data_IF_345246181931
#
_entry.id   IF_345246181931
#
_cell.length_a   1.000
_cell.length_b   1.000
_cell.length_c   1.000
_cell.angle_alpha   90.00
_cell.angle_beta   90.00
_cell.angle_gamma   90.00
#
_symmetry.space_group_name_H-M   'P 1'
#
loop_
_entity.id
_entity.type
_entity.pdbx_description
1 polymer ?
#
# COMPACT_ATOMS: atom_id res chain seq x y z
N UNK A 1 -25.11 14.92 -2.06
CA UNK A 1 -25.77 14.58 -0.71
C UNK A 1 -25.29 12.94 -0.90
N UNK A 2 -25.39 11.96 -1.61
CA UNK A 2 -25.21 10.60 -2.03
C UNK A 2 -23.61 10.05 -2.09
N UNK A 3 -22.83 10.74 -3.15
CA UNK A 3 -21.78 10.21 -3.54
C UNK A 3 -20.97 11.25 -2.22
N UNK A 4 -20.86 11.74 -1.06
CA UNK A 4 -20.10 12.19 0.10
C UNK A 4 -20.39 11.69 1.13
N UNK A 5 -21.80 10.84 1.47
CA UNK A 5 -21.77 9.57 2.47
C UNK A 5 -21.05 8.28 1.98
N UNK A 6 -21.31 8.07 0.21
CA UNK A 6 -20.43 6.79 -0.08
C UNK A 6 -18.30 6.72 0.29
N UNK A 7 -18.34 8.29 -0.12
CA UNK A 7 -16.88 8.37 0.37
C UNK A 7 -16.35 8.51 2.01
N UNK A 8 -17.70 8.73 2.43
CA UNK A 8 -16.96 9.12 4.25
C UNK A 8 -16.85 8.08 4.64
N UNK A 9 -18.19 6.81 4.41
CA UNK A 9 -17.94 5.60 5.12
C UNK A 9 -17.04 4.75 4.88
N UNK A 10 -16.04 4.26 3.48
CA UNK A 10 -15.68 3.75 3.25
C UNK A 10 -13.80 4.65 3.64
N UNK A 11 -14.03 5.78 3.53
CA UNK A 11 -12.74 5.98 4.03
C UNK A 11 -12.62 6.29 5.75
N UNK A 12 -14.10 6.39 6.34
CA UNK A 12 -14.59 6.18 7.62
C UNK A 12 -13.51 4.49 8.30
N UNK A 13 -13.73 3.86 7.66
CA UNK A 13 -13.23 1.65 7.49
C UNK A 13 -12.21 2.21 6.94
N UNK A 14 -11.56 2.47 6.53
CA UNK A 14 -10.12 2.94 6.22
C UNK A 14 -8.90 3.66 6.96
N UNK A 15 -10.07 4.70 7.84
CA UNK A 15 -9.56 5.21 8.90
C UNK A 15 -9.37 5.53 10.09
N UNK A 16 -10.15 4.21 10.16
CA UNK A 16 -10.60 3.39 11.28
C UNK A 16 -9.65 2.85 11.94
N UNK A 17 -8.54 2.00 10.51
CA UNK A 17 -7.67 1.34 10.53
C UNK A 17 -5.88 2.13 10.77
N UNK A 18 -6.36 3.19 9.74
CA UNK A 18 -5.08 4.57 9.79
C UNK A 18 -5.03 5.45 10.94
N UNK A 19 -6.55 5.64 11.60
CA UNK A 19 -7.13 6.42 12.74
C UNK A 19 -6.69 6.15 14.38
N UNK A 20 -5.64 4.72 14.49
CA UNK A 20 -5.24 4.95 15.91
C UNK A 20 -3.82 6.14 15.78
N UNK A 21 -3.25 6.40 14.44
CA UNK A 21 -2.10 7.42 14.86
C UNK A 21 -2.14 8.74 13.99
N UNK A 22 -3.19 9.00 12.72
CA UNK A 22 -3.87 10.55 12.56
C UNK A 22 -3.26 11.61 14.00
N UNK A 23 -2.20 11.73 14.64
CA UNK A 23 -1.99 13.11 15.06
C UNK A 23 -2.64 13.91 13.72
N UNK A 24 -3.20 15.30 14.55
CA UNK A 24 -3.78 16.54 13.77
C UNK A 24 -2.42 17.37 13.65
N UNK A 25 -2.02 16.83 12.04
CA UNK A 25 -0.94 17.43 11.61
C UNK A 25 -1.47 18.45 11.04
N UNK A 26 -1.95 19.74 11.25
CA UNK A 26 -2.51 20.54 10.32
C UNK A 26 -1.18 20.86 9.01
N UNK A 27 -1.94 20.63 7.88
CA UNK A 27 -0.70 20.50 6.98
C UNK A 27 -0.31 22.17 7.12
N UNK A 28 1.05 22.33 6.91
CA UNK A 28 1.55 23.38 7.06
C UNK A 28 1.74 24.03 5.31
N UNK A 29 1.23 25.38 5.10
CA UNK A 29 1.13 25.75 3.53
C UNK A 29 2.63 25.57 2.74
N UNK A 30 2.60 24.48 1.42
CA UNK A 30 3.43 24.08 0.55
C UNK A 30 4.76 24.94 0.36
N UNK A 31 6.07 25.06 1.30
CA UNK A 31 6.53 25.93 0.68
C UNK A 31 7.60 25.37 -0.74
N UNK A 32 7.81 25.91 -1.62
CA UNK A 32 8.37 25.66 -2.87
C UNK A 32 9.10 24.32 -2.71
N UNK A 33 9.03 23.13 -3.39
CA UNK A 33 10.09 22.11 -3.37
C UNK A 33 11.09 22.03 -4.12
N UNK A 34 12.48 22.85 -3.39
CA UNK A 34 13.98 22.81 -4.14
C UNK A 34 13.92 21.48 -4.84
N UNK A 35 13.73 20.25 -5.15
CA UNK A 35 14.42 19.07 -5.57
C UNK A 35 15.98 19.12 -5.29
N UNK A 36 16.59 18.98 -4.13
CA UNK A 36 17.61 17.94 -3.57
C UNK A 36 17.82 17.14 -4.13
N UNK A 37 18.02 16.02 -4.90
CA UNK A 37 18.33 14.71 -4.93
C UNK A 37 19.35 14.53 -3.87
N UNK A 38 19.11 13.89 -2.57
CA UNK A 38 19.57 13.86 -1.46
C UNK A 38 20.56 12.37 -2.05
N UNK A 39 21.61 13.19 -2.45
CA UNK A 39 22.93 12.01 -2.56
C UNK A 39 22.81 10.92 -1.37
N UNK A 40 22.59 9.74 -1.37
CA UNK A 40 23.10 8.44 -0.06
C UNK A 40 24.24 9.24 0.89
N UNK A 41 24.13 9.67 2.08
CA UNK A 41 24.93 10.11 2.89
C UNK A 41 26.58 8.62 3.39
N UNK A 42 27.32 9.29 2.13
CA UNK A 42 28.40 8.35 2.38
C UNK A 42 28.95 7.90 3.74
N UNK A 43 28.66 7.00 4.26
CA UNK A 43 28.95 6.83 5.99
C UNK A 43 30.55 6.87 5.91
N UNK A 44 30.24 7.65 7.00
CA UNK A 44 32.00 8.28 7.52
C UNK A 44 32.94 6.93 7.63
N UNK A 45 32.34 6.16 8.17
CA UNK A 45 33.31 4.50 8.16
C UNK A 45 32.58 3.25 7.63
N UNK A 46 32.99 2.38 7.68
CA UNK A 46 32.59 0.81 6.94
C UNK A 46 32.91 0.13 8.25
N UNK A 47 32.12 -0.78 8.68
CA UNK A 47 32.32 -2.13 9.38
C UNK A 47 31.63 -2.89 9.41
N UNK A 48 32.10 -4.06 9.04
CA UNK A 48 31.76 -5.76 9.34
C UNK A 48 30.55 -6.34 10.39
N UNK A 49 31.23 -5.58 11.00
CA UNK A 49 30.59 -6.13 12.56
C UNK A 49 30.06 -4.83 13.27
N UNK A 50 28.96 -4.65 13.97
CA UNK A 50 28.58 -3.34 14.79
C UNK A 50 27.58 -4.21 15.86
N UNK A 51 27.97 -3.55 17.06
CA UNK A 51 26.84 -3.72 18.80
C UNK A 51 26.43 -2.43 18.61
N UNK A 52 25.72 -2.34 18.79
CA UNK A 52 24.68 -0.96 19.42
C UNK A 52 23.52 -1.16 20.48
N UNK A 53 23.72 -0.55 21.70
CA UNK A 53 23.35 -0.85 22.48
C UNK A 53 22.17 -0.14 22.67
N UNK A 54 21.99 0.90 22.24
CA UNK A 54 21.15 2.33 22.00
C UNK A 54 21.19 3.46 20.05
N UNK A 55 20.45 3.41 20.27
CA UNK A 55 20.63 4.56 18.64
C UNK A 55 21.39 5.75 19.06
N UNK A 56 22.83 5.58 18.55
CA UNK A 56 23.87 6.70 18.82
C UNK A 56 24.92 6.23 20.01
N UNK A 57 24.66 5.20 20.31
CA UNK A 57 25.56 4.36 21.45
C UNK A 57 25.95 2.64 21.01
N UNK A 58 27.25 2.80 20.23
CA UNK A 58 28.42 3.80 20.48
C UNK A 58 27.70 4.98 18.74
N UNK A 59 28.64 6.49 19.44
CA UNK A 59 28.17 7.42 18.22
C UNK A 59 28.16 7.35 16.82
N UNK A 60 29.06 6.41 16.42
CA UNK A 60 29.48 5.89 15.27
C UNK A 60 28.63 5.43 14.30
N UNK A 61 27.60 4.71 15.09
CA UNK A 61 26.25 3.97 14.43
C UNK A 61 25.21 5.07 13.79
N UNK A 62 25.29 6.34 13.87
CA UNK A 62 24.44 6.92 13.45
C UNK A 62 25.28 7.27 12.00
N UNK A 63 25.80 7.48 11.36
CA UNK A 63 26.55 7.54 10.21
C UNK A 63 26.88 6.06 9.75
N UNK A 64 27.43 5.36 10.44
CA UNK A 64 28.58 3.72 9.86
C UNK A 64 27.67 2.94 9.22
N UNK A 65 28.67 2.83 7.82
CA UNK A 65 27.83 2.03 6.62
C UNK A 65 27.94 0.59 7.45
N UNK A 66 26.80 -0.77 7.89
CA UNK A 66 27.97 -1.88 7.90
C UNK A 66 27.85 -2.62 6.88
N UNK A 67 28.60 -3.47 6.67
CA UNK A 67 28.87 -4.97 5.60
C UNK A 67 29.33 -6.03 6.47
N UNK A 68 27.57 -6.14 6.65
CA UNK A 68 27.41 -7.80 7.42
C UNK A 68 26.61 -7.68 8.87
N UNK A 69 27.43 -7.61 9.60
CA UNK A 69 26.06 -7.82 11.44
C UNK A 69 26.13 -6.50 11.88
N UNK A 70 24.72 -5.90 12.26
CA UNK A 70 24.56 -4.95 13.06
C UNK A 70 23.64 -5.42 14.01
N UNK A 71 24.00 -5.54 15.54
CA UNK A 71 23.26 -6.42 16.23
C UNK A 71 23.26 -5.41 17.68
N UNK A 72 21.93 -4.85 17.68
CA UNK A 72 21.17 -4.19 18.71
C UNK A 72 20.79 -4.75 20.41
N UNK A 73 21.29 -4.74 20.82
CA UNK A 73 21.21 -4.76 22.50
C UNK A 73 21.19 -4.04 23.85
N UNK A 74 19.92 -3.51 23.85
CA UNK A 74 18.53 -4.31 23.28
C UNK A 74 18.14 -3.05 22.26
N UNK A 75 18.84 -1.96 21.35
CA UNK A 75 18.09 -1.35 20.32
C UNK A 75 19.37 -1.12 19.56
N UNK A 76 19.24 -0.63 17.98
CA UNK A 76 19.92 -0.18 17.03
C UNK A 76 19.09 0.88 16.05
N UNK A 77 20.21 1.61 15.45
CA UNK A 77 19.67 2.60 14.86
C UNK A 77 20.78 3.36 14.01
N UNK A 78 20.46 4.33 12.94
CA UNK A 78 21.47 5.54 12.65
C UNK A 78 20.60 5.57 11.47
N UNK A 79 21.19 6.90 10.62
CA UNK A 79 21.21 7.24 9.06
C UNK A 79 22.09 6.86 8.53
N UNK A 80 22.77 5.67 8.75
CA UNK A 80 23.49 4.96 7.88
C UNK A 80 22.85 3.49 6.74
N UNK A 81 23.63 3.33 6.38
CA UNK A 81 23.69 1.94 5.70
C UNK A 81 23.68 0.36 6.02
N UNK A 82 22.76 -0.78 6.18
CA UNK A 82 23.23 -1.62 6.80
C UNK A 82 23.19 -2.70 5.39
N UNK A 83 23.89 -2.81 4.68
CA UNK A 83 24.38 -3.89 3.87
C UNK A 83 24.53 -5.28 4.82
N UNK A 84 23.59 -6.19 4.71
CA UNK A 84 23.77 -7.45 5.08
C UNK A 84 22.38 -7.74 6.42
N UNK A 85 22.81 -8.03 7.86
CA UNK A 85 21.72 -8.32 8.68
C UNK A 85 21.40 -6.97 9.52
N UNK A 86 20.70 -6.53 10.36
CA UNK A 86 20.10 -5.93 11.22
C UNK A 86 19.26 -6.61 11.86
N UNK A 87 19.60 -6.82 13.51
CA UNK A 87 18.40 -7.88 14.35
C UNK A 87 19.02 -6.74 15.34
N UNK A 88 18.03 -6.79 15.97
CA UNK A 88 17.57 -5.93 17.80
C UNK A 88 16.46 -6.85 18.33
N UNK A 89 16.42 -6.73 19.80
CA UNK A 89 15.60 -7.35 20.97
C UNK A 89 14.44 -6.35 20.86
N UNK A 90 14.21 -4.74 20.93
CA UNK A 90 13.14 -4.21 21.03
C UNK A 90 13.15 -2.68 19.96
N UNK A 91 14.39 -2.25 19.04
CA UNK A 91 14.01 -1.37 18.16
C UNK A 91 15.19 -1.64 17.54
N UNK A 92 14.71 -1.82 16.12
CA UNK A 92 15.61 -2.01 14.78
C UNK A 92 15.63 -0.19 14.03
N UNK A 93 16.56 0.59 13.61
CA UNK A 93 16.14 1.62 13.03
C UNK A 93 16.76 2.58 12.24
N UNK A 94 17.59 1.76 11.63
CA UNK A 94 18.50 1.83 10.56
C UNK A 94 18.12 2.94 9.49
N UNK A 95 18.68 3.60 8.64
CA UNK A 95 17.38 4.50 7.36
C UNK A 95 17.39 3.74 6.38
N UNK A 96 18.76 3.36 5.77
CA UNK A 96 18.77 2.12 4.43
C UNK A 96 19.13 0.50 4.82
N UNK A 97 18.45 0.03 4.30
CA UNK A 97 18.96 -1.06 4.47
C UNK A 97 18.84 -2.40 3.23
N UNK A 98 20.13 -2.79 2.77
CA UNK A 98 20.34 -3.41 1.94
C UNK A 98 20.49 -4.95 2.52
N UNK A 99 19.05 -6.18 2.70
CA UNK A 99 18.98 -7.29 3.30
C UNK A 99 18.39 -7.67 4.66
N UNK A 100 18.40 -7.75 5.49
CA UNK A 100 17.40 -8.34 6.48
C UNK A 100 17.11 -7.41 7.69
N UNK A 101 16.15 -6.72 8.25
CA UNK A 101 15.53 -5.76 9.17
C UNK A 101 15.16 -6.56 10.05
N UNK A 102 15.34 -6.90 11.20
CA UNK A 102 14.54 -7.27 12.57
C UNK A 102 14.57 -6.85 13.98
N UNK A 103 13.90 -6.60 14.62
CA UNK A 103 13.65 -6.75 15.90
C UNK A 103 12.05 -7.33 16.63
N UNK A 104 12.92 -8.23 17.44
CA UNK A 104 12.04 -9.29 18.42
C UNK A 104 10.82 -8.60 18.59
N UNK A 105 10.97 -7.55 19.66
CA UNK A 105 9.57 -7.29 20.77
C UNK A 105 8.53 -5.64 20.34
N UNK A 106 10.00 -4.36 19.37
CA UNK A 106 9.42 -3.68 19.19
C UNK A 106 9.62 -3.57 17.74
N UNK A 107 9.62 -2.07 17.17
CA UNK A 107 9.37 -1.53 15.45
C UNK A 107 10.51 -2.09 15.04
N UNK A 108 10.54 -1.87 13.48
CA UNK A 108 11.73 -2.12 12.73
C UNK A 108 11.22 -0.69 11.75
N UNK A 109 11.95 0.21 11.77
CA UNK A 109 11.40 1.45 11.21
C UNK A 109 12.59 2.14 10.61
N UNK A 110 12.60 2.11 8.88
CA UNK A 110 13.35 2.70 8.01
C UNK A 110 12.72 3.99 7.63
N UNK A 111 13.28 5.24 7.88
CA UNK A 111 13.02 6.14 7.19
C UNK A 111 13.83 6.72 5.48
N UNK A 112 14.63 5.20 4.92
CA UNK A 112 14.80 5.29 4.02
C UNK A 112 14.44 3.69 3.04
N UNK A 113 15.56 3.07 2.10
CA UNK A 113 14.93 1.94 1.40
C UNK A 113 15.13 0.78 2.15
N UNK A 114 14.75 -0.12 1.99
CA UNK A 114 14.61 -1.78 2.52
C UNK A 114 14.47 -2.48 1.13
N UNK A 115 16.11 -3.15 0.50
CA UNK A 115 16.08 -3.68 -0.64
C UNK A 115 16.35 -5.62 0.33
N UNK A 116 15.22 -5.78 0.04
CA UNK A 116 15.21 -7.37 0.83
C UNK A 116 14.19 -7.38 1.93
N UNK A 117 14.73 -8.18 3.65
CA UNK A 117 13.48 -8.35 4.29
C UNK A 117 13.15 -7.54 5.46
N UNK A 118 11.98 -7.32 5.86
CA UNK A 118 11.70 -6.89 7.14
C UNK A 118 11.21 -7.48 8.02
N UNK A 119 11.30 -7.95 9.39
CA UNK A 119 10.09 -8.79 10.04
C UNK A 119 10.12 -8.00 11.55
N UNK A 120 9.09 -8.47 11.95
CA UNK A 120 8.85 -7.99 13.56
C UNK A 120 7.94 -8.02 14.09
N UNK A 121 7.74 -8.64 15.13
CA UNK A 121 6.06 -8.71 15.70
C UNK A 121 5.28 -7.94 16.09
N UNK A 122 5.91 -6.59 16.09
CA UNK A 122 5.56 -5.29 16.07
C UNK A 122 5.06 -4.30 14.92
N UNK A 123 5.69 -3.65 14.78
CA UNK A 123 5.25 -2.63 13.49
C UNK A 123 6.61 -2.32 12.53
N UNK A 124 6.48 -2.66 11.45
CA UNK A 124 7.54 -2.68 9.88
C UNK A 124 7.00 -1.37 9.89
N UNK A 125 7.61 -0.44 9.78
CA UNK A 125 7.64 0.95 8.76
C UNK A 125 8.64 1.21 8.43
N UNK A 126 8.66 1.59 6.80
CA UNK A 126 9.33 1.33 5.66
C UNK A 126 9.13 2.86 4.59
N UNK A 127 9.91 4.00 4.20
CA UNK A 127 9.73 5.10 3.29
C UNK A 127 9.77 4.14 2.26
N UNK A 128 10.33 3.51 1.63
CA UNK A 128 10.14 2.19 0.04
C UNK A 128 10.59 0.80 0.83
N UNK A 129 9.81 0.14 0.38
CA UNK A 129 9.88 -1.40 0.10
C UNK A 129 10.47 -1.87 -1.39
N UNK A 130 11.48 -3.03 -1.37
CA UNK A 130 11.59 -3.40 -2.22
C UNK A 130 11.89 -4.85 -1.87
N UNK A 131 11.03 -6.03 -1.49
CA UNK A 131 11.00 -7.31 -0.97
C UNK A 131 9.94 -7.61 -0.52
N UNK A 132 10.07 -8.01 0.90
CA UNK A 132 9.16 -9.10 1.80
C UNK A 132 9.31 -8.07 3.40
N UNK A 133 8.09 -7.90 3.73
CA UNK A 133 7.35 -7.22 4.88
C UNK A 133 6.84 -8.20 5.82
N UNK A 134 6.99 -8.44 7.01
CA UNK A 134 6.18 -9.59 7.88
C UNK A 134 6.14 -8.67 9.15
N UNK A 135 5.02 -8.20 9.40
CA UNK A 135 4.59 -7.95 10.67
C UNK A 135 3.20 -7.33 11.15
N UNK A 136 3.32 -7.40 12.56
CA UNK A 136 2.19 -6.58 12.79
C UNK A 136 1.16 -5.79 11.89
N UNK A 137 2.20 -4.15 12.69
CA UNK A 137 1.21 -3.82 11.20
C UNK A 137 2.51 -3.87 10.23
N UNK A 138 2.29 -4.22 9.37
CA UNK A 138 3.21 -3.68 8.08
C UNK A 138 2.85 -2.32 7.35
N UNK A 139 3.57 -1.32 7.15
CA UNK A 139 3.74 -0.09 6.67
C UNK A 139 4.58 0.56 5.78
N UNK A 140 4.31 1.01 4.22
CA UNK A 140 4.90 1.84 3.68
C UNK A 140 5.01 2.93 3.01
N UNK A 141 5.50 4.14 3.19
CA UNK A 141 4.73 5.58 2.75
C UNK A 141 5.45 5.70 1.19
N UNK A 142 5.63 5.01 0.60
CA UNK A 142 6.10 5.36 -1.09
C UNK A 142 5.70 3.97 -1.51
N UNK A 143 5.81 4.46 -3.24
CA UNK A 143 5.64 3.48 -4.37
C UNK A 143 6.80 2.55 -4.12
N UNK A 144 5.99 0.80 -3.43
CA UNK A 144 7.09 -0.02 -3.04
C UNK A 144 6.32 -1.31 -3.83
N UNK A 145 7.86 -2.38 -3.94
CA UNK A 145 7.03 -3.19 -4.37
C UNK A 145 7.55 -4.67 -3.54
N UNK A 146 7.00 -5.73 -3.71
CA UNK A 146 6.89 -6.74 -2.96
C UNK A 146 5.80 -7.53 -2.58
N UNK A 147 6.00 -7.78 -1.28
CA UNK A 147 5.16 -9.08 -0.33
C UNK A 147 4.76 -8.00 0.88
N UNK A 148 3.66 -8.06 1.38
CA UNK A 148 3.32 -7.31 2.63
C UNK A 148 2.37 -8.42 3.39
N UNK A 149 2.94 -9.27 4.59
CA UNK A 149 2.34 -9.55 5.03
C UNK A 149 2.31 -9.20 6.72
N UNK A 150 0.74 -9.29 7.31
CA UNK A 150 0.65 -8.78 8.55
C UNK A 150 -0.86 -9.07 9.20
N UNK A 151 -1.20 -8.70 10.21
CA UNK A 151 -2.19 -8.08 10.93
C UNK A 151 -3.30 -7.08 9.78
N UNK A 152 -2.44 -5.62 9.63
CA UNK A 152 -2.81 -5.39 8.59
C UNK A 152 -1.30 -4.77 7.60
N UNK A 153 -1.56 -4.78 6.22
CA UNK A 153 -0.97 -4.59 5.71
C UNK A 153 -1.67 -3.11 4.71
N UNK A 154 -0.56 -2.23 4.93
CA UNK A 154 -0.67 -0.57 4.94
C UNK A 154 0.36 -0.18 3.53
N UNK A 155 -0.19 0.23 2.36
CA UNK A 155 0.37 1.14 1.64
C UNK A 155 0.06 2.53 1.19
N UNK A 156 0.18 3.53 2.11
CA UNK A 156 -0.23 4.99 1.64
C UNK A 156 0.26 5.36 0.29
N UNK A 157 0.97 5.00 -0.71
CA UNK A 157 1.13 4.85 -1.88
C UNK A 157 1.46 3.94 -2.75
N UNK A 158 1.51 4.10 -4.09
CA UNK A 158 1.54 2.72 -5.28
C UNK A 158 2.12 1.76 -4.44
N UNK A 159 1.51 0.78 -4.81
CA UNK A 159 2.28 -1.05 -4.62
C UNK A 159 1.95 -1.86 -5.26
N UNK A 160 2.99 -2.88 -5.59
CA UNK A 160 2.89 -3.84 -7.08
C UNK A 160 3.72 -4.52 -5.90
N UNK A 161 2.61 -5.71 -6.05
CA UNK A 161 2.86 -6.88 -5.77
C UNK A 161 2.10 -8.05 -4.87
N UNK A 162 1.91 -8.42 -3.63
CA UNK A 162 1.17 -8.95 -2.69
C UNK A 162 1.07 -8.52 -1.32
N UNK A 163 -0.02 -8.14 -0.76
CA UNK A 163 -0.73 -7.57 0.46
C UNK A 163 -1.69 -9.01 0.78
N UNK A 164 -1.46 -9.62 2.40
CA UNK A 164 -1.87 -10.66 2.94
C UNK A 164 -1.81 -9.84 4.10
N UNK A 165 -3.60 -10.02 5.24
CA UNK A 165 -3.78 -10.34 6.04
C UNK A 165 -5.19 -9.67 6.72
N UNK A 166 -5.15 -9.50 8.18
CA UNK A 166 -6.76 -9.57 8.42
C UNK A 166 -7.66 -8.01 7.38
N UNK A 167 -6.57 -7.16 7.36
CA UNK A 167 -6.77 -6.03 6.91
C UNK A 167 -5.71 -5.66 6.14
N UNK A 168 -5.69 -5.43 4.50
CA UNK A 168 -5.31 -4.51 3.61
C UNK A 168 -5.66 -3.42 2.89
N UNK A 169 -4.81 -2.24 2.94
CA UNK A 169 -4.83 -1.30 2.50
C UNK A 169 -3.79 -0.44 1.33
N UNK A 170 -4.48 0.01 0.57
CA UNK A 170 -3.66 0.71 -0.72
C UNK A 170 -4.13 2.10 -0.92
N UNK A 171 -3.95 3.30 -0.27
CA UNK A 171 -4.40 4.64 -0.72
C UNK A 171 -3.88 5.13 -2.17
N UNK A 172 -3.05 4.13 -2.79
CA UNK A 172 -2.70 4.34 -4.29
C UNK A 172 -3.00 3.46 -5.06
N UNK A 173 -2.17 3.14 -6.26
CA UNK A 173 -2.02 2.20 -7.18
C UNK A 173 -1.59 1.01 -6.73
N UNK A 174 -2.58 -0.19 -7.05
CA UNK A 174 -2.10 -1.64 -6.30
C UNK A 174 -2.22 -2.34 -8.10
N UNK A 175 -1.39 -2.39 -8.17
CA UNK A 175 -0.78 -3.73 -9.30
C UNK A 175 -0.59 -5.18 -8.77
N UNK A 176 -1.60 -6.06 -8.03
CA UNK A 176 -1.44 -7.46 -7.94
C UNK A 176 -2.50 -8.40 -7.45
N UNK A 177 -2.09 -9.11 -6.28
CA UNK A 177 -3.08 -9.34 -5.17
C UNK A 177 -3.26 -8.94 -4.12
N UNK A 178 -4.47 -8.95 -3.40
CA UNK A 178 -4.69 -8.76 -1.92
C UNK A 178 -5.44 -9.83 -1.51
N UNK A 179 -5.36 -10.28 -0.39
CA UNK A 179 -6.06 -11.28 0.32
C UNK A 179 -5.61 -11.40 1.94
N UNK A 180 -7.31 -10.81 2.39
CA UNK A 180 -7.40 -10.33 3.48
C UNK A 180 -8.63 -10.37 4.11
N UNK A 181 -9.26 -10.21 5.44
CA UNK A 181 -10.93 -9.90 5.14
C UNK A 181 -11.07 -9.49 5.14
N UNK A 182 -10.50 -7.67 4.81
CA UNK A 182 -10.90 -6.49 4.89
C UNK A 182 -9.75 -5.86 3.77
N UNK A 183 -10.39 -5.79 2.33
CA UNK A 183 -9.12 -5.09 1.31
C UNK A 183 -9.72 -4.06 0.48
N UNK A 184 -9.40 -2.91 1.00
CA UNK A 184 -9.30 -1.59 0.09
C UNK A 184 -8.37 -0.77 -0.32
N UNK A 185 -8.57 -0.30 -2.11
CA UNK A 185 -7.78 0.30 -2.65
C UNK A 185 -9.00 1.17 -3.11
N UNK A 186 -7.74 2.65 -2.61
CA UNK A 186 -8.03 3.83 -2.94
C UNK A 186 -8.47 4.51 -4.72
N UNK A 187 -7.34 4.36 -5.35
CA UNK A 187 -7.21 4.90 -7.00
C UNK A 187 -7.19 4.06 -7.86
N UNK A 188 -6.33 3.12 -7.91
CA UNK A 188 -6.35 2.54 -8.99
C UNK A 188 -6.19 0.63 -8.92
N UNK A 189 -6.81 -0.13 -8.60
CA UNK A 189 -6.57 -1.65 -8.50
C UNK A 189 -6.32 -2.30 -9.90
N UNK A 190 -5.52 -3.08 -10.30
CA UNK A 190 -5.03 -4.01 -11.35
C UNK A 190 -4.58 -5.07 -10.77
N UNK A 191 -5.57 -6.63 -10.78
CA UNK A 191 -5.71 -7.93 -10.45
C UNK A 191 -6.60 -8.15 -9.66
N UNK A 192 -6.15 -9.07 -8.64
CA UNK A 192 -7.55 -9.65 -7.70
C UNK A 192 -7.14 -9.72 -6.14
N UNK A 193 -8.48 -9.42 -5.89
CA UNK A 193 -8.79 -9.40 -4.22
C UNK A 193 -9.72 -10.59 -3.97
N UNK A 194 -9.64 -11.44 -2.78
CA UNK A 194 -10.16 -12.20 -1.91
C UNK A 194 -10.13 -11.90 -0.76
N UNK A 195 -11.65 -11.60 -0.13
CA UNK A 195 -11.75 -11.74 1.34
C UNK A 195 -13.08 -11.68 1.50
N UNK A 196 -13.65 -11.21 2.77
CA UNK A 196 -15.08 -11.24 3.42
C UNK A 196 -15.93 -9.96 2.94
N UNK A 197 -14.76 -8.78 3.07
CA UNK A 197 -15.29 -7.31 1.99
C UNK A 197 -13.97 -6.73 0.87
N UNK A 198 -14.31 -6.87 -0.06
CA UNK A 198 -13.61 -5.75 -1.05
C UNK A 198 -14.32 -4.72 -1.60
N UNK A 199 -13.26 -3.93 -1.11
CA UNK A 199 -13.58 -2.16 -1.76
C UNK A 199 -12.56 -1.59 -3.06
N UNK A 200 -12.99 -1.15 -3.94
CA UNK A 200 -12.16 -0.14 -4.68
C UNK A 200 -13.04 0.69 -5.52
N UNK A 201 -12.64 1.90 -4.72
CA UNK A 201 -13.67 3.49 -4.74
C UNK A 201 -12.93 4.15 -6.03
N UNK A 202 -11.87 4.09 -6.40
CA UNK A 202 -11.16 4.30 -8.02
C UNK A 202 -11.44 3.75 -9.29
N UNK A 203 -10.62 3.28 -9.73
CA UNK A 203 -10.24 2.35 -10.86
C UNK A 203 -10.42 0.79 -10.97
N UNK A 204 -11.17 -0.16 -11.13
CA UNK A 204 -11.23 -1.13 -11.07
C UNK A 204 -10.98 -2.19 -12.37
N UNK A 205 -9.65 -2.51 -12.13
CA UNK A 205 -9.65 -3.72 -13.28
C UNK A 205 -9.00 -5.32 -12.95
N UNK A 206 -9.80 -6.02 -12.40
CA UNK A 206 -9.81 -7.03 -12.12
C UNK A 206 -11.34 -7.94 -11.53
N UNK A 207 -10.65 -8.71 -10.64
CA UNK A 207 -11.41 -9.73 -10.59
C UNK A 207 -11.50 -9.66 -8.71
N UNK A 208 -12.87 -9.37 -8.15
CA UNK A 208 -12.99 -9.92 -6.91
C UNK A 208 -14.02 -10.75 -6.40
N UNK A 209 -13.50 -11.73 -5.45
CA UNK A 209 -13.72 -13.01 -4.38
C UNK A 209 -14.30 -12.43 -3.12
N UNK A 210 -15.60 -12.70 -2.63
CA UNK A 210 -15.76 -12.11 -1.30
C UNK A 210 -17.25 -12.28 -0.82
N UNK A 211 -17.75 -12.07 0.68
CA UNK A 211 -18.65 -11.84 0.78
C UNK A 211 -19.71 -10.78 0.82
N UNK A 212 -18.96 -9.97 0.52
CA UNK A 212 -19.31 -8.03 -0.20
C UNK A 212 -17.94 -8.21 -0.83
N UNK A 213 -18.64 -7.10 -2.32
CA UNK A 213 -17.62 -6.49 -3.51
C UNK A 213 -17.90 -5.32 -3.50
N UNK A 214 -17.73 -4.41 -3.68
CA UNK A 214 -17.44 -2.95 -4.41
C UNK A 214 -16.36 -2.77 -5.78
N UNK A 215 -16.88 -2.10 -6.38
CA UNK A 215 -16.42 -1.47 -7.37
C UNK A 215 -16.86 -0.07 -8.14
N UNK A 216 -16.40 0.90 -8.80
CA UNK A 216 -17.08 2.07 -9.27
C UNK A 216 -17.35 2.00 -10.33
N UNK A 217 -16.51 1.41 -11.22
CA UNK A 217 -16.30 1.35 -12.63
C UNK A 217 -16.73 0.36 -13.28
N UNK A 218 -16.11 -0.89 -13.75
CA UNK A 218 -16.00 -1.85 -14.43
C UNK A 218 -15.62 -3.18 -13.33
N UNK A 219 -15.45 -4.10 -14.24
CA UNK A 219 -14.61 -5.16 -13.43
C UNK A 219 -15.91 -6.64 -13.61
N UNK A 220 -15.37 -7.71 -12.92
CA UNK A 220 -15.87 -9.51 -12.35
C UNK A 220 -15.86 -8.83 -10.83
N UNK A 221 -16.92 -9.37 -10.09
CA UNK A 221 -17.67 -9.77 -9.13
C UNK A 221 -17.82 -11.34 -8.81
N UNK A 222 -17.89 -11.85 -7.99
CA UNK A 222 -18.06 -13.20 -7.44
C UNK A 222 -18.29 -12.99 -5.83
N UNK A 223 -19.51 -13.13 -5.49
CA UNK A 223 -20.18 -13.06 -3.62
C UNK A 223 -20.90 -12.89 -3.80
N UNK A 224 -21.60 -12.89 -2.07
CA UNK A 224 -22.90 -12.88 -1.43
C UNK A 224 -23.57 -11.58 -2.16
N UNK A 225 -23.22 -10.48 -2.24
CA UNK A 225 -23.35 -9.34 -2.86
C UNK A 225 -22.21 -8.43 -3.22
N UNK A 226 -22.22 -8.04 -4.47
CA UNK A 226 -21.66 -7.44 -5.60
C UNK A 226 -22.15 -6.20 -5.62
N UNK A 227 -21.45 -5.32 -5.88
CA UNK A 227 -21.74 -3.98 -6.14
C UNK A 227 -21.06 -3.40 -7.03
N UNK A 228 -21.32 -3.04 -8.42
CA UNK A 228 -21.18 -1.96 -9.40
C UNK A 228 -21.45 -0.89 -9.58
N UNK A 229 -21.06 0.50 -9.09
CA UNK A 229 -22.05 1.57 -8.77
C UNK A 229 -22.47 2.29 -10.34
N UNK A 230 -21.58 2.12 -11.51
CA UNK A 230 -21.86 2.61 -12.31
C UNK A 230 -22.23 1.07 -13.56
N UNK A 231 -22.82 0.14 -12.81
CA UNK A 231 -23.54 -0.81 -14.05
C UNK A 231 -24.76 -0.42 -13.99
N UNK A 232 -25.87 -0.92 -14.77
CA UNK A 232 -26.56 -0.77 -15.27
C UNK A 232 -27.76 -1.75 -14.50
N UNK A 233 -27.25 -2.43 -13.66
CA UNK A 233 -27.52 -3.51 -12.63
C UNK A 233 -26.91 -3.25 -11.41
N UNK A 234 -26.71 -1.92 -10.65
CA UNK A 234 -25.56 -2.11 -9.52
C UNK A 234 -25.44 -3.06 -8.20
N UNK A 235 -26.66 -3.50 -8.27
CA UNK A 235 -26.30 -5.02 -7.22
C UNK A 235 -26.78 -5.99 -7.76
N UNK A 236 -25.93 -7.05 -7.14
CA UNK A 236 -26.42 -8.38 -7.76
C UNK A 236 -25.55 -8.99 -6.60
N UNK A 237 -26.72 -10.52 -6.65
CA UNK A 237 -26.09 -11.49 -6.13
C UNK A 237 -25.06 -12.55 -6.55
N UNK A 238 -24.54 -13.21 -5.69
CA UNK A 238 -23.54 -14.94 -6.83
C UNK A 238 -22.69 -13.69 -7.45
N UNK A 239 -23.02 -13.38 -8.46
CA UNK A 239 -22.26 -12.57 -9.51
C UNK A 239 -22.62 -11.45 -10.19
N UNK A 240 -21.66 -10.42 -9.79
CA UNK A 240 -21.72 -9.43 -11.23
C UNK A 240 -20.35 -9.31 -11.94
N UNK A 241 -21.25 -8.59 -13.05
CA UNK A 241 -19.86 -8.04 -14.01
C UNK A 241 -20.37 -7.09 -14.62
N UNK A 242 -19.52 -6.07 -15.07
CA UNK A 242 -19.33 -4.91 -16.06
C UNK A 242 -18.22 -4.76 -16.87
N UNK A 243 -18.74 -4.65 -17.98
CA UNK A 243 -17.17 -4.25 -18.83
C UNK A 243 -17.59 -2.75 -19.55
N UNK A 244 -16.38 -2.15 -19.54
CA UNK A 244 -16.09 -0.80 -20.01
C UNK A 244 -17.32 0.17 -20.16
N UNK A 245 -17.41 1.31 -19.61
CA UNK A 245 -18.60 2.28 -20.11
C UNK A 245 -17.90 2.95 -21.35
N UNK A 246 -17.00 2.47 -22.11
CA UNK A 246 -17.02 3.26 -23.14
C UNK A 246 -17.84 2.71 -24.58
N UNK A 247 -17.88 1.16 -24.26
CA UNK A 247 -18.84 0.52 -25.59
C UNK A 247 -20.36 1.68 -25.39
N UNK A 248 -20.59 2.04 -24.51
CA UNK A 248 -22.15 2.94 -24.54
C UNK A 248 -22.06 4.23 -25.34
N UNK A 249 -20.82 5.05 -25.01
CA UNK A 249 -20.54 6.50 -26.13
C UNK A 249 -20.15 5.81 -27.48
N UNK A 250 -19.89 4.30 -27.91
CA UNK A 250 -19.71 4.14 -29.33
C UNK A 250 -20.82 3.97 -29.44
N UNK A 251 -21.85 3.03 -28.89
CA UNK A 251 -23.06 2.95 -29.34
C UNK A 251 -24.34 3.81 -29.46
N UNK A 252 -24.00 4.83 -28.42
CA UNK A 252 -24.78 6.33 -28.93
C UNK A 252 -24.46 6.90 -29.79
N UNK A 253 -22.89 7.07 -30.60
CA UNK A 253 -22.15 7.99 -31.39
C UNK A 253 -22.86 7.04 -33.07
N UNK A 254 -22.94 5.89 -32.95
CA UNK A 254 -23.46 4.97 -34.18
C UNK A 254 -24.74 5.07 -34.10
N UNK A 255 -25.95 5.29 -33.59
CA UNK A 255 -27.22 5.56 -33.45
C UNK A 255 -27.50 7.01 -34.00
N UNK A 256 -26.70 8.33 -33.58
CA UNK A 256 -26.55 9.21 -33.87
C UNK A 256 -25.85 9.64 -35.26
N UNK A 257 -25.49 8.65 -35.91
CA UNK A 257 -25.02 8.80 -37.48
C UNK A 257 -25.25 7.93 -38.58
N UNK A 258 -26.69 7.23 -38.33
CA UNK A 258 -27.60 6.56 -38.96
C UNK A 258 -28.14 7.37 -39.62
N UNK A 259 -28.12 8.14 -40.93
CA UNK A 259 -29.06 8.92 -41.83
C UNK A 259 -30.26 8.45 -41.93
N UNK A 260 -31.44 8.72 -40.77
CA UNK A 260 -33.15 8.29 -41.34
C UNK A 260 -33.27 8.29 -43.35
N UNK A 261 -33.18 7.22 -43.82
CA UNK A 261 -33.57 7.17 -44.83
C UNK A 261 -35.12 8.53 -44.93
N UNK A 262 -35.23 9.27 -46.08
CA UNK A 262 -36.11 9.70 -46.22
C UNK A 262 -37.39 9.26 -47.18
N UNK A 263 -38.01 8.07 -46.57
CA UNK A 263 -38.97 7.54 -47.57
C UNK A 263 -40.24 8.48 -47.60
N UNK A 264 -40.33 9.41 -48.47
CA UNK A 264 -41.91 10.29 -48.97
C UNK A 264 -42.17 9.61 -49.72
N UNK A 265 -43.23 9.05 -49.33
CA UNK A 265 -44.43 8.61 -50.16
C UNK A 265 -45.57 9.35 -50.65
N UNK A 266 -45.71 10.04 -51.84
CA UNK A 266 -46.96 10.40 -52.53
C UNK A 266 -46.44 10.61 -53.91
#
# INVERSE_FOLDING_TARGET
>A
MKTLLRNSVVAALALSVCGLFAADGKAAPAQPQVKTAEKAQKGTSWTPFQLVFLPGIPDSSMTSTVYGLKLGIPATGGRGLVKGVEASFFYSGTKDVEGCQASWFGPAIAQGDVYGIQATMAMALVYRLTGFQAAGLAFTTQPSKGCQAGISAVAEDDFKGFQTGAVTVTDGELDGFQFGAVNIVTKIFKGFQCGAVNIVTGVFKGFQCGVVNYSSDEGIQLGGINIIADSWIPVMPIFNICLSSKDKKAETVKDANCPKANVSAK
#
